data_IF_482501926240
#
_entry.id   IF_482501926240
#
_cell.length_a   1.000
_cell.length_b   1.000
_cell.length_c   1.000
_cell.angle_alpha   90.00
_cell.angle_beta   90.00
_cell.angle_gamma   90.00
#
_symmetry.space_group_name_H-M   'P 1'
#
loop_
_entity.id
_entity.type
_entity.pdbx_description
1 polymer ?
#
# COMPACT_ATOMS: atom_id res chain seq x y z
N UNK A 1 -13.61 8.46 6.61
CA UNK A 1 -13.39 8.20 5.42
C UNK A 1 -14.08 6.88 4.37
N UNK A 2 -14.32 6.89 3.58
CA UNK A 2 -14.99 5.36 3.18
C UNK A 2 -13.56 4.82 2.33
N UNK A 3 -13.30 3.72 1.74
CA UNK A 3 -12.91 2.87 1.06
C UNK A 3 -12.72 3.68 0.28
N UNK A 4 -13.67 3.94 -0.96
CA UNK A 4 -13.62 4.57 -2.41
C UNK A 4 -12.67 5.97 -2.33
N UNK A 5 -13.05 6.72 -1.07
CA UNK A 5 -12.55 7.99 -0.91
C UNK A 5 -11.11 8.31 -0.79
N UNK A 6 -10.76 7.00 -0.27
CA UNK A 6 -9.23 6.64 0.03
C UNK A 6 -8.87 6.49 -1.12
N UNK A 7 -9.31 5.70 -1.94
CA UNK A 7 -8.78 4.92 -3.63
C UNK A 7 -8.70 5.63 -4.15
N UNK A 8 -9.64 7.16 -4.56
CA UNK A 8 -9.77 8.37 -5.20
C UNK A 8 -8.33 8.92 -5.09
N UNK A 9 -8.45 9.28 -3.15
CA UNK A 9 -7.16 10.09 -2.61
C UNK A 9 -6.02 9.39 -3.74
N UNK A 10 -5.98 8.49 -3.40
CA UNK A 10 -4.41 7.51 -3.46
C UNK A 10 -4.53 7.47 -4.96
N UNK A 11 -5.76 7.46 -6.15
CA UNK A 11 -5.37 7.23 -7.38
C UNK A 11 -5.05 8.91 -7.92
N UNK A 12 -5.51 9.87 -7.10
CA UNK A 12 -5.48 10.85 -7.55
C UNK A 12 -4.06 11.79 -7.73
N UNK A 13 -3.45 11.70 -6.53
CA UNK A 13 -2.03 11.68 -5.72
C UNK A 13 -1.14 11.13 -6.39
N UNK A 14 -1.36 9.73 -6.40
CA UNK A 14 0.20 9.13 -6.80
C UNK A 14 0.36 8.84 -8.53
N UNK A 15 -0.76 9.16 -9.15
CA UNK A 15 -0.81 8.97 -10.78
C UNK A 15 -0.20 8.05 -10.72
N UNK A 16 0.63 8.22 -11.87
CA UNK A 16 1.44 6.76 -13.07
C UNK A 16 2.06 5.97 -11.69
N UNK A 17 2.31 6.63 -10.13
CA UNK A 17 2.69 5.66 -9.38
C UNK A 17 1.87 4.58 -8.70
N UNK A 18 0.37 4.75 -9.25
CA UNK A 18 -0.54 3.94 -8.53
C UNK A 18 -0.77 2.98 -9.83
N UNK A 19 -0.41 1.53 -9.34
CA UNK A 19 -0.47 0.53 -10.58
C UNK A 19 -2.36 -0.09 -10.31
N UNK A 20 -2.08 -0.80 -9.46
CA UNK A 20 -4.08 -1.45 -9.56
C UNK A 20 -4.44 -1.51 -8.18
N UNK A 21 -6.05 -1.97 -7.82
CA UNK A 21 -6.36 -2.19 -6.35
C UNK A 21 -6.99 -3.18 -6.94
N UNK A 22 -6.94 -4.56 -5.47
CA UNK A 22 -7.94 -5.21 -5.21
C UNK A 22 -9.33 -4.81 -3.91
N UNK A 23 -10.22 -5.41 -4.01
CA UNK A 23 -11.21 -5.20 -2.90
C UNK A 23 -11.82 -6.66 -2.51
N UNK A 24 -10.97 -7.75 -2.87
CA UNK A 24 -12.19 -9.14 -2.81
C UNK A 24 -12.59 -9.49 -1.17
N UNK A 25 -11.98 -8.58 -0.41
CA UNK A 25 -12.10 -8.83 0.79
C UNK A 25 -13.36 -7.35 1.31
N UNK A 26 -14.30 -7.62 1.75
CA UNK A 26 -15.48 -6.80 2.11
C UNK A 26 -14.48 -5.27 2.72
N UNK A 27 -14.03 -5.41 4.21
CA UNK A 27 -13.34 -4.65 5.38
C UNK A 27 -11.69 -4.26 4.73
N UNK A 28 -11.41 -4.66 3.36
CA UNK A 28 -10.03 -4.28 2.96
C UNK A 28 -10.05 -3.92 1.64
N UNK A 29 -8.65 -2.92 1.45
CA UNK A 29 -8.12 -2.46 0.26
C UNK A 29 -7.14 -2.26 -0.34
N UNK A 30 -6.97 -3.63 -1.17
CA UNK A 30 -5.36 -3.81 -1.17
C UNK A 30 -5.11 -2.79 -2.32
N UNK A 31 -4.02 -1.77 -2.36
CA UNK A 31 -3.23 -1.17 -3.01
C UNK A 31 -2.03 -1.63 -3.79
N UNK A 32 -1.71 -1.58 -4.71
CA UNK A 32 -0.09 -2.16 -5.60
C UNK A 32 0.45 -0.72 -6.34
N UNK A 33 1.20 -0.60 -5.86
CA UNK A 33 2.39 0.92 -6.17
C UNK A 33 3.68 0.86 -6.46
N UNK A 34 4.34 1.83 -7.55
CA UNK A 34 5.63 1.40 -7.78
C UNK A 34 6.12 1.89 -6.32
N UNK A 35 7.64 1.21 -6.76
CA UNK A 35 8.72 1.59 -5.79
C UNK A 35 8.72 2.98 -4.99
N UNK A 36 8.58 3.70 -6.15
CA UNK A 36 9.47 4.91 -6.07
C UNK A 36 8.33 5.90 -5.35
N UNK A 37 6.64 5.69 -5.54
CA UNK A 37 5.63 5.84 -4.65
C UNK A 37 5.56 5.64 -3.24
N UNK A 38 6.09 4.67 -2.63
CA UNK A 38 5.91 3.98 -1.49
C UNK A 38 5.28 5.18 -0.24
N UNK A 39 6.63 5.43 -0.36
CA UNK A 39 6.71 7.30 0.73
C UNK A 39 5.44 8.11 0.58
N UNK A 40 5.30 8.41 -0.60
CA UNK A 40 4.28 9.39 -1.00
C UNK A 40 2.61 8.55 -0.61
N UNK A 41 2.69 7.34 -0.70
CA UNK A 41 1.87 6.66 -0.46
C UNK A 41 1.44 6.67 1.13
N UNK A 42 2.43 6.17 1.91
CA UNK A 42 2.43 6.07 3.73
C UNK A 42 1.74 7.28 3.94
N UNK A 43 2.86 8.51 3.72
CA UNK A 43 2.46 9.98 3.60
C UNK A 43 1.20 10.48 3.50
N UNK A 44 0.47 10.07 2.32
CA UNK A 44 -1.36 10.42 2.17
C UNK A 44 -1.64 9.63 3.20
N UNK A 45 -1.83 8.87 3.72
CA UNK A 45 -2.40 7.91 4.30
C UNK A 45 -2.05 8.17 6.20
N UNK A 46 -0.79 7.90 6.23
CA UNK A 46 -0.09 8.64 7.62
C UNK A 46 -1.00 10.19 7.46
N UNK A 47 -0.44 11.21 6.96
CA UNK A 47 -0.26 12.65 7.34
C UNK A 47 -1.79 12.95 7.35
N UNK A 48 -2.23 12.46 5.98
CA UNK A 48 -3.83 13.13 5.54
C UNK A 48 -5.15 12.59 5.58
N UNK A 49 -5.19 11.59 6.57
CA UNK A 49 -6.20 11.02 6.85
C UNK A 49 -6.05 10.33 8.35
N UNK A 50 -6.94 9.40 9.33
CA UNK A 50 -7.12 8.85 10.21
C UNK A 50 -6.50 7.70 10.23
N UNK A 51 -5.47 6.97 9.28
CA UNK A 51 -5.14 5.80 9.49
C UNK A 51 -3.81 5.64 10.09
N UNK A 52 -4.24 4.14 10.86
CA UNK A 52 -3.08 4.23 11.83
C UNK A 52 -1.72 3.25 11.24
N UNK A 53 -0.73 3.26 11.36
CA UNK A 53 -0.18 2.33 10.62
C UNK A 53 -0.12 1.33 11.56
N UNK A 54 0.07 0.13 11.09
CA UNK A 54 0.47 -1.11 11.97
C UNK A 54 1.86 -1.65 11.61
N UNK A 55 2.20 -2.94 10.58
CA UNK A 55 2.76 -3.14 10.32
C UNK A 55 3.32 -3.24 8.97
N UNK A 56 5.16 -3.34 8.92
CA UNK A 56 5.59 -3.84 7.48
C UNK A 56 5.87 -5.50 7.67
N UNK A 57 5.31 -6.43 5.91
CA UNK A 57 5.22 -7.48 6.06
C UNK A 57 6.06 -7.62 4.72
N UNK A 58 7.55 -8.13 4.88
CA UNK A 58 8.04 -9.17 3.74
C UNK A 58 7.65 -10.22 3.32
N UNK A 59 7.12 -10.34 2.24
CA UNK A 59 7.09 -11.73 1.87
C UNK A 59 8.20 -12.07 0.41
N UNK A 60 8.81 -13.09 0.83
CA UNK A 60 9.19 -14.25 -0.50
C UNK A 60 8.16 -14.61 -1.19
N UNK A 61 8.11 -14.10 -2.71
CA UNK A 61 7.29 -14.48 -3.40
C UNK A 61 7.59 -14.51 -4.86
N UNK A 62 8.95 -15.18 -4.81
CA UNK A 62 9.73 -15.57 -6.02
C UNK A 62 9.31 -16.45 -6.99
N UNK A 63 8.77 -17.67 -6.50
CA UNK A 63 8.08 -18.71 -6.98
C UNK A 63 6.98 -18.42 -7.56
N UNK A 64 6.26 -17.44 -6.98
CA UNK A 64 4.75 -17.42 -7.50
C UNK A 64 4.49 -16.08 -8.44
N UNK A 65 5.59 -14.85 -7.90
CA UNK A 65 5.23 -13.66 -8.85
C UNK A 65 6.55 -12.67 -8.96
N UNK A 66 7.86 -13.59 -8.80
CA UNK A 66 8.71 -13.25 -9.28
C UNK A 66 9.52 -12.23 -8.63
N UNK A 67 9.39 -11.67 -7.52
CA UNK A 67 9.54 -10.38 -6.68
C UNK A 67 9.72 -10.95 -5.08
N UNK A 68 10.30 -10.14 -4.63
CA UNK A 68 9.81 -9.76 -3.10
C UNK A 68 8.68 -9.04 -3.04
N UNK A 69 7.47 -9.29 -2.35
CA UNK A 69 6.71 -8.33 -1.96
C UNK A 69 6.75 -8.05 -0.46
N UNK A 70 6.37 -6.50 -0.15
CA UNK A 70 6.24 -5.47 0.96
C UNK A 70 5.32 -4.52 1.02
N UNK A 71 4.45 -5.34 2.50
CA UNK A 71 3.26 -4.92 2.54
C UNK A 71 3.27 -3.72 3.53
N UNK A 72 2.28 -2.70 3.36
CA UNK A 72 2.53 -1.38 4.58
C UNK A 72 0.84 -1.99 4.87
N UNK A 73 0.47 -1.73 6.28
CA UNK A 73 -0.67 -2.11 6.38
C UNK A 73 -0.88 -1.09 7.24
N UNK A 74 -2.25 -0.26 7.37
CA UNK A 74 -2.84 0.58 7.95
C UNK A 74 -4.44 0.30 8.73
N UNK A 75 -4.60 0.62 9.28
CA UNK A 75 -6.05 0.44 9.82
C UNK A 75 -6.94 1.52 10.23
N UNK A 76 -8.24 1.78 9.77
CA UNK A 76 -9.09 3.10 9.73
C UNK A 76 -10.03 2.82 10.98
N UNK A 77 -9.44 2.26 11.95
CA UNK A 77 -10.23 1.69 13.13
C UNK A 77 -11.53 2.61 13.40
N UNK A 78 -12.12 3.68 13.72
CA UNK A 78 -13.38 3.69 13.30
C UNK A 78 -14.39 3.63 11.72
N UNK A 79 -13.93 3.60 10.88
CA UNK A 79 -14.73 3.06 9.77
C UNK A 79 -14.12 1.80 9.16
N UNK A 80 -13.70 0.83 10.43
CA UNK A 80 -13.68 -0.87 10.24
C UNK A 80 -13.03 -1.58 9.06
N UNK A 81 -11.92 -0.55 8.40
CA UNK A 81 -11.53 -1.20 7.14
C UNK A 81 -9.99 -0.96 7.60
N UNK A 82 -9.30 -2.37 6.64
CA UNK A 82 -7.69 -2.13 6.43
C UNK A 82 -7.29 -1.07 4.94
N UNK A 83 -6.21 -0.74 4.89
CA UNK A 83 -5.40 -0.47 3.82
C UNK A 83 -4.24 -0.95 3.48
N UNK A 84 -3.90 -1.63 2.40
CA UNK A 84 -2.47 -2.60 2.30
C UNK A 84 -1.88 -1.78 1.27
N UNK A 85 -1.43 -1.33 1.17
CA UNK A 85 0.14 -0.49 0.41
C UNK A 85 1.18 -2.04 -0.28
N UNK A 86 0.66 -2.16 -1.15
CA UNK A 86 1.62 -3.29 -1.88
C UNK A 86 2.77 -3.13 -2.98
N UNK A 87 3.94 -3.17 -2.50
CA UNK A 87 5.14 -2.67 -3.41
C UNK A 87 6.25 -3.94 -3.65
N UNK A 88 5.99 -3.97 -4.65
CA UNK A 88 7.52 -4.88 -5.16
C UNK A 88 8.66 -5.03 -5.67
N UNK A 89 9.92 -5.34 -4.14
CA UNK A 89 10.75 -5.05 -4.46
C UNK A 89 11.66 -6.25 -5.80
N UNK A 90 12.55 -6.15 -6.53
CA UNK A 90 13.21 -6.89 -7.31
C UNK A 90 14.32 -7.56 -6.72
N UNK A 91 13.91 -9.00 -7.06
CA UNK A 91 14.80 -9.85 -6.54
C UNK A 91 16.71 -9.44 -6.50
N UNK A 92 17.14 -9.33 -7.87
CA UNK A 92 18.28 -9.23 -7.94
C UNK A 92 18.85 -7.51 -7.66
N UNK A 93 17.81 -6.65 -6.63
CA UNK A 93 17.86 -5.70 -6.40
C UNK A 93 17.22 -5.37 -5.57
N UNK A 94 16.97 -5.82 -4.20
CA UNK A 94 15.96 -5.65 -3.19
C UNK A 94 15.94 -4.49 -2.30
N UNK A 95 16.04 -3.50 -2.87
CA UNK A 95 16.02 -1.98 -2.20
C UNK A 95 14.77 -1.26 -2.23
N UNK A 96 14.40 -0.62 -1.08
CA UNK A 96 13.08 -0.13 -1.23
C UNK A 96 13.50 1.54 -0.45
N UNK A 97 12.56 1.87 -0.33
CA UNK A 97 12.85 3.58 0.03
C UNK A 97 12.36 3.13 1.44
N UNK A 98 12.95 3.66 2.38
CA UNK A 98 12.77 3.91 3.91
C UNK A 98 10.86 4.49 4.11
N UNK A 99 10.21 4.47 5.20
CA UNK A 99 8.67 5.12 5.03
C UNK A 99 9.12 4.85 6.51
N UNK A 100 10.06 5.31 7.25
CA UNK A 100 10.71 6.25 8.58
C UNK A 100 11.25 7.56 8.69
#
# INVERSE_FOLDING_TARGET
MTKQEILSLLKAKLGPGFIAHTESIHDQLWVEVKPQSVIQAVELLHRTTKARYLVSVGSDERELKKRFGVYHLFSFDKEHFFVTIDVSADPHKPVLPSIT
#
